data_IF_911135085226
#
_entry.id   IF_911135085226
#
_cell.length_a   1.000
_cell.length_b   1.000
_cell.length_c   1.000
_cell.angle_alpha   90.00
_cell.angle_beta   90.00
_cell.angle_gamma   90.00
#
_symmetry.space_group_name_H-M   'P 1'
#
loop_
_entity.id
_entity.type
_entity.pdbx_description
1 polymer ?
#
# COMPACT_ATOMS: atom_id res chain seq x y z
N UNK A 1 44.57 27.44 -7.78
CA UNK A 1 44.17 25.87 -7.33
C UNK A 1 42.48 26.08 -6.55
N UNK A 2 41.47 25.87 -7.93
CA UNK A 2 40.30 25.78 -7.38
C UNK A 2 39.72 24.93 -6.20
N UNK A 3 39.25 25.34 -5.19
CA UNK A 3 38.58 24.90 -4.05
C UNK A 3 37.48 23.86 -3.95
N UNK A 4 37.70 22.47 -3.94
CA UNK A 4 36.31 21.75 -4.23
C UNK A 4 35.81 21.73 -2.68
N UNK A 5 35.10 22.22 -2.89
CA UNK A 5 33.92 22.43 -1.62
C UNK A 5 33.21 20.93 -1.57
N UNK A 6 33.43 20.75 -0.50
CA UNK A 6 33.49 19.29 0.03
C UNK A 6 31.94 19.32 -0.07
N UNK A 7 31.11 18.16 -0.80
CA UNK A 7 29.40 18.25 -0.95
C UNK A 7 29.43 16.54 0.18
N UNK A 8 28.19 16.89 1.05
CA UNK A 8 27.96 15.67 1.62
C UNK A 8 26.56 15.02 0.95
N UNK A 9 26.37 14.07 0.41
CA UNK A 9 25.15 13.93 -0.05
C UNK A 9 24.34 12.33 0.83
N UNK A 10 23.37 12.62 1.72
CA UNK A 10 22.37 11.54 2.41
C UNK A 10 21.45 11.44 1.39
N UNK A 11 20.93 9.34 1.34
CA UNK A 11 20.40 9.14 0.48
C UNK A 11 19.19 8.36 1.63
N UNK A 12 17.78 8.68 2.07
CA UNK A 12 16.94 8.18 3.30
C UNK A 12 15.71 7.51 2.38
N UNK A 13 15.89 6.17 2.38
CA UNK A 13 14.81 5.26 1.83
C UNK A 13 13.64 4.67 3.15
N UNK A 14 12.24 5.31 2.48
CA UNK A 14 11.42 4.78 3.42
C UNK A 14 10.01 3.99 2.61
N UNK A 15 10.32 2.54 3.39
CA UNK A 15 9.30 1.88 2.64
C UNK A 15 7.93 1.72 3.74
N UNK A 16 6.74 2.13 3.25
CA UNK A 16 5.22 1.87 3.55
C UNK A 16 4.72 1.30 3.15
N UNK A 17 3.78 0.02 3.74
CA UNK A 17 3.55 -1.05 3.75
C UNK A 17 2.03 -0.87 4.15
N UNK A 18 0.77 -1.30 3.73
CA UNK A 18 -0.61 -0.75 3.79
C UNK A 18 -1.53 -2.29 3.60
N UNK A 19 -2.16 -2.58 4.12
CA UNK A 19 -2.87 -3.72 4.48
C UNK A 19 -4.25 -3.48 4.23
N UNK A 20 -5.09 -3.50 3.28
CA UNK A 20 -6.97 -3.04 3.10
C UNK A 20 -7.39 -4.37 3.49
N UNK A 21 -7.86 -4.83 4.23
CA UNK A 21 -8.96 -5.91 4.17
C UNK A 21 -10.49 -5.58 3.75
N UNK A 22 -11.11 -6.12 3.47
CA UNK A 22 -12.49 -5.80 2.48
C UNK A 22 -13.28 -7.21 2.50
N UNK A 23 -14.60 -7.20 3.39
CA UNK A 23 -15.17 -8.53 3.48
C UNK A 23 -16.81 -7.88 3.00
N UNK A 24 -17.13 -8.75 1.96
CA UNK A 24 -18.52 -8.45 1.25
C UNK A 24 -19.20 -9.46 1.41
N UNK A 25 -20.68 -9.27 2.12
CA UNK A 25 -21.76 -10.41 2.26
C UNK A 25 -22.90 -10.48 1.50
N UNK A 26 -22.71 -11.01 0.51
CA UNK A 26 -24.14 -11.25 -0.30
C UNK A 26 -24.90 -12.55 -0.25
N UNK A 27 -25.83 -11.60 0.07
CA UNK A 27 -27.43 -12.72 0.42
C UNK A 27 -28.18 -13.18 -1.16
N UNK A 28 -28.17 -14.02 -1.73
CA UNK A 28 -29.34 -14.44 -2.52
C UNK A 28 -30.74 -15.27 -2.09
N UNK A 29 -31.64 -14.90 -2.70
CA UNK A 29 -32.93 -15.48 -1.98
C UNK A 29 -33.47 -16.14 -3.48
N UNK A 30 -33.34 -17.43 -3.65
CA UNK A 30 -34.03 -17.99 -4.41
C UNK A 30 -35.20 -18.73 -4.38
N UNK A 31 -36.83 -18.35 -4.53
CA UNK A 31 -37.67 -18.68 -4.73
C UNK A 31 -38.45 -19.66 -5.73
N UNK A 32 -38.03 -21.16 -5.35
CA UNK A 32 -38.57 -22.24 -5.71
C UNK A 32 -39.87 -22.62 -5.24
N UNK A 33 -40.60 -23.81 -5.28
CA UNK A 33 -41.45 -25.01 -4.57
C UNK A 33 -41.16 -25.00 -3.18
N UNK A 34 -40.01 -24.30 -3.07
CA UNK A 34 -38.95 -24.33 -1.80
C UNK A 34 -38.23 -23.36 -1.66
N UNK A 35 -38.46 -22.15 0.05
CA UNK A 35 -37.31 -21.44 0.01
C UNK A 35 -36.30 -22.01 0.27
N UNK A 36 -35.38 -21.12 -0.48
CA UNK A 36 -33.56 -21.57 -0.12
C UNK A 36 -33.35 -19.84 0.12
N UNK A 37 -32.71 -20.09 1.08
CA UNK A 37 -31.63 -18.86 1.43
C UNK A 37 -30.13 -19.41 1.52
N UNK A 38 -29.00 -18.63 0.11
CA UNK A 38 -27.54 -18.70 0.61
C UNK A 38 -27.06 -17.46 0.67
N UNK A 39 -26.26 -17.57 1.32
CA UNK A 39 -25.31 -16.34 2.06
C UNK A 39 -24.12 -16.78 1.68
N UNK A 40 -23.58 -15.72 0.93
CA UNK A 40 -21.90 -16.02 0.39
C UNK A 40 -21.45 -14.85 0.80
N UNK A 41 -20.03 -15.21 2.09
CA UNK A 41 -19.53 -14.25 2.40
C UNK A 41 -17.80 -14.07 1.76
N UNK A 42 -17.10 -13.10 0.79
CA UNK A 42 -16.16 -12.87 0.06
C UNK A 42 -15.45 -11.95 0.47
N UNK A 43 -14.34 -12.53 1.05
CA UNK A 43 -12.78 -11.55 1.99
C UNK A 43 -11.74 -11.08 0.61
N UNK A 44 -11.62 -10.23 0.64
CA UNK A 44 -10.61 -10.05 -0.52
C UNK A 44 -9.25 -9.02 0.36
N UNK A 45 -8.19 -9.15 0.70
CA UNK A 45 -7.23 -8.90 1.36
C UNK A 45 -6.75 -7.80 0.35
N UNK A 46 -5.81 -6.88 0.10
CA UNK A 46 -4.64 -5.93 -0.90
C UNK A 46 -4.15 -5.01 -0.20
N UNK A 47 -3.03 -5.57 -0.28
CA UNK A 47 -1.58 -5.25 0.04
C UNK A 47 -0.86 -4.24 -0.89
N UNK A 48 -0.79 -2.97 -0.14
CA UNK A 48 -0.12 -1.98 -1.04
C UNK A 48 1.39 -1.71 -0.62
N UNK A 49 2.85 -1.86 -1.20
CA UNK A 49 3.64 -1.31 -0.47
C UNK A 49 4.39 -0.34 -1.71
N UNK A 50 4.72 0.63 -0.66
CA UNK A 50 5.04 2.11 -1.42
C UNK A 50 6.87 2.44 -0.70
N UNK A 51 7.58 2.39 -2.09
CA UNK A 51 8.36 3.07 -1.57
C UNK A 51 9.08 4.55 -1.95
N UNK A 52 9.23 5.58 -1.14
CA UNK A 52 9.97 6.45 -1.32
C UNK A 52 11.74 6.67 -1.09
N UNK A 53 12.43 7.18 -2.09
CA UNK A 53 13.26 7.16 -1.83
C UNK A 53 14.13 8.93 -1.84
N UNK A 54 14.15 10.03 -0.97
CA UNK A 54 14.58 11.45 -0.84
C UNK A 54 16.25 11.31 -0.68
N UNK A 55 16.86 11.90 -1.52
CA UNK A 55 17.95 12.51 -1.82
C UNK A 55 18.22 13.68 -1.44
N UNK A 56 18.92 13.99 -0.32
CA UNK A 56 19.30 15.18 0.24
C UNK A 56 21.27 15.68 -0.09
N UNK A 57 21.10 16.93 -0.70
CA UNK A 57 22.96 16.90 -1.05
C UNK A 57 23.16 18.23 -0.28
N UNK A 58 24.11 18.15 0.46
CA UNK A 58 24.71 19.89 1.18
C UNK A 58 25.88 20.05 0.67
N UNK A 59 25.69 20.85 0.56
CA UNK A 59 27.12 21.47 0.20
C UNK A 59 27.93 22.08 1.39
N UNK A 60 28.93 21.92 1.75
CA UNK A 60 29.51 22.21 2.76
C UNK A 60 30.45 23.40 2.29
N UNK A 61 30.47 24.64 2.67
CA UNK A 61 31.20 26.16 1.96
C UNK A 61 32.75 25.73 2.12
#
# INVERSE_FOLDING_TARGET
>A
MDDLVGTTTTTTTTTTTTTTTTTTTTTTTTTTTTTTTTTTTTTTTTTTTTTTTTTTTIQKG
#
